data_IF_474110755879
#
_entry.id   IF_474110755879
#
_cell.length_a   1.000
_cell.length_b   1.000
_cell.length_c   1.000
_cell.angle_alpha   90.00
_cell.angle_beta   90.00
_cell.angle_gamma   90.00
#
_symmetry.space_group_name_H-M   'P 1'
#
loop_
_entity.id
_entity.type
_entity.pdbx_description
1 polymer ?
#
# COMPACT_ATOMS: atom_id res chain seq x y z
N UNK A 1 0.78 63.56 -6.62
CA UNK A 1 -0.18 62.78 -6.55
C UNK A 1 0.88 61.46 -6.02
N UNK A 2 0.92 60.75 -4.99
CA UNK A 2 1.88 59.51 -4.39
C UNK A 2 1.01 58.37 -4.31
N UNK A 3 1.07 57.73 -5.06
CA UNK A 3 0.80 56.43 -4.85
C UNK A 3 1.33 55.35 -3.49
N UNK A 4 0.58 55.26 -2.84
CA UNK A 4 0.90 54.41 -1.77
C UNK A 4 0.43 53.09 -2.04
N UNK A 5 1.71 52.17 -2.71
CA UNK A 5 1.45 50.53 -2.90
C UNK A 5 1.35 50.06 -1.23
N UNK A 6 0.24 49.42 -0.89
CA UNK A 6 0.01 48.63 -0.07
C UNK A 6 0.33 47.49 -0.25
N UNK A 7 1.88 46.86 0.10
CA UNK A 7 2.29 45.67 0.31
C UNK A 7 1.12 44.73 1.42
N UNK A 8 0.41 44.19 1.18
CA UNK A 8 -0.77 43.13 2.30
C UNK A 8 0.93 41.65 2.54
N UNK A 9 1.58 42.14 3.38
CA UNK A 9 2.47 40.97 3.73
C UNK A 9 1.61 39.85 4.82
N UNK A 10 0.88 39.32 3.56
CA UNK A 10 0.26 38.00 4.24
C UNK A 10 0.96 37.43 4.69
N UNK A 11 1.23 36.92 6.57
CA UNK A 11 2.14 36.48 7.41
C UNK A 11 1.30 34.85 7.90
N UNK A 12 2.07 34.20 6.77
CA UNK A 12 1.55 32.92 7.11
C UNK A 12 1.91 32.01 8.16
N UNK A 13 1.28 32.30 9.45
CA UNK A 13 1.83 31.72 10.58
C UNK A 13 1.63 30.24 9.98
N UNK A 14 2.55 29.28 9.24
CA UNK A 14 2.71 28.32 9.32
C UNK A 14 3.19 27.62 10.64
N UNK A 15 1.92 27.30 11.72
CA UNK A 15 1.99 26.63 12.44
C UNK A 15 2.79 25.04 12.46
N UNK A 16 3.87 25.34 12.95
CA UNK A 16 4.79 23.85 12.19
C UNK A 16 4.15 23.20 13.24
N UNK A 17 3.25 21.80 12.85
CA UNK A 17 2.46 21.08 12.70
C UNK A 17 3.77 19.55 13.35
N UNK A 18 4.25 19.83 14.39
CA UNK A 18 4.82 18.99 15.12
C UNK A 18 4.51 17.62 14.80
N UNK A 19 5.67 17.00 14.60
CA UNK A 19 5.41 15.13 15.11
C UNK A 19 4.91 14.81 16.34
N UNK A 20 3.92 13.68 16.09
CA UNK A 20 3.24 13.16 16.89
C UNK A 20 4.36 12.66 18.25
N UNK A 21 4.02 12.77 19.28
CA UNK A 21 5.14 11.83 20.41
C UNK A 21 4.67 10.50 20.30
N UNK A 22 5.22 9.41 21.29
CA UNK A 22 4.60 7.96 21.46
C UNK A 22 2.86 7.85 21.90
N UNK A 23 2.77 8.87 22.90
CA UNK A 23 1.59 8.81 23.55
C UNK A 23 0.41 10.01 22.91
N UNK A 24 0.99 10.43 21.97
CA UNK A 24 -0.10 11.17 20.99
C UNK A 24 -0.80 10.39 20.25
N UNK A 25 0.57 9.09 19.56
CA UNK A 25 0.22 8.24 18.06
C UNK A 25 -0.48 6.99 19.26
N UNK A 26 -0.55 6.89 20.33
CA UNK A 26 -1.14 5.73 20.91
C UNK A 26 -2.76 6.57 20.75
N UNK A 27 -3.15 7.60 21.45
CA UNK A 27 -4.34 8.21 21.70
C UNK A 27 -4.83 8.35 20.30
N UNK A 28 -4.28 8.35 19.16
CA UNK A 28 -4.70 8.66 17.84
C UNK A 28 -5.34 7.24 17.57
N UNK A 29 -4.32 6.36 17.99
CA UNK A 29 -4.58 4.87 17.18
C UNK A 29 -6.00 4.04 17.81
N UNK A 30 -6.01 4.74 19.29
CA UNK A 30 -7.18 4.61 20.17
C UNK A 30 -8.56 4.63 19.12
N UNK A 31 -8.31 5.77 18.41
CA UNK A 31 -9.64 6.14 17.43
C UNK A 31 -9.93 5.66 16.17
N UNK A 32 -8.65 5.46 15.39
CA UNK A 32 -8.61 5.14 14.38
C UNK A 32 -9.07 3.45 14.00
N UNK A 33 -8.44 2.59 14.91
CA UNK A 33 -8.36 1.17 15.05
C UNK A 33 -10.02 0.77 15.35
N UNK A 34 -10.63 1.19 15.93
CA UNK A 34 -12.15 1.16 15.89
C UNK A 34 -13.07 1.55 14.31
N UNK A 35 -12.14 3.02 14.00
CA UNK A 35 -13.13 2.98 12.53
C UNK A 35 -12.87 2.22 11.71
N UNK A 36 -10.93 1.78 11.27
CA UNK A 36 -10.54 0.98 10.45
C UNK A 36 -11.41 -0.58 10.51
N UNK A 37 -11.79 -0.86 12.04
CA UNK A 37 -13.04 -1.83 12.02
C UNK A 37 -14.38 -2.11 11.10
N UNK A 38 -14.84 -0.91 11.03
CA UNK A 38 -16.14 -0.75 10.58
C UNK A 38 -16.01 -0.84 8.80
N UNK A 39 -14.58 -0.88 8.41
CA UNK A 39 -14.40 -1.19 6.91
C UNK A 39 -15.04 -2.66 6.56
N UNK A 40 -15.52 -2.62 5.33
CA UNK A 40 -16.05 -3.90 4.80
C UNK A 40 -14.72 -4.64 4.41
N UNK A 41 -14.29 -5.36 4.39
CA UNK A 41 -13.39 -6.63 3.91
C UNK A 41 -13.84 -7.24 2.36
N UNK A 42 -15.20 -6.75 2.24
CA UNK A 42 -15.99 -7.02 0.72
C UNK A 42 -15.38 -5.81 -0.23
N UNK A 43 -14.98 -4.92 0.19
CA UNK A 43 -14.69 -3.57 -0.59
C UNK A 43 -13.57 -3.82 -1.77
N UNK A 44 -13.66 -3.34 -2.51
CA UNK A 44 -12.31 -3.26 -3.55
C UNK A 44 -10.62 -2.56 -3.20
N UNK A 45 -10.08 -2.99 -3.22
CA UNK A 45 -8.60 -2.65 -2.67
C UNK A 45 -8.53 -0.85 -2.69
N UNK A 46 -8.93 -0.55 -3.78
CA UNK A 46 -9.26 1.03 -3.66
C UNK A 46 -10.20 1.74 -2.69
N UNK A 47 -11.46 1.29 -2.63
CA UNK A 47 -12.04 1.91 -1.90
C UNK A 47 -11.82 1.38 0.08
N UNK A 48 -11.28 0.54 0.21
CA UNK A 48 -10.35 0.50 1.68
C UNK A 48 -9.35 1.02 1.59
N UNK A 49 -8.59 1.60 0.95
CA UNK A 49 -7.61 2.23 0.90
C UNK A 49 -7.94 3.93 0.82
N UNK A 50 -9.23 4.08 0.80
CA UNK A 50 -9.46 5.33 0.60
C UNK A 50 -10.37 5.62 2.49
N UNK A 51 -10.73 4.62 2.66
CA UNK A 51 -11.55 4.73 3.67
C UNK A 51 -10.29 4.66 4.94
N UNK A 52 -9.50 3.62 4.82
CA UNK A 52 -8.28 3.91 5.91
C UNK A 52 -7.98 5.62 5.98
N UNK A 53 -7.41 5.80 4.72
CA UNK A 53 -7.02 7.24 4.62
C UNK A 53 -7.99 8.27 5.35
N UNK A 54 -9.06 8.10 5.46
CA UNK A 54 -10.54 8.56 5.55
C UNK A 54 -10.23 8.54 7.44
N UNK A 55 -10.31 7.76 7.70
CA UNK A 55 -9.64 6.95 9.02
C UNK A 55 -8.47 7.84 10.01
N UNK A 56 -7.23 7.88 8.71
CA UNK A 56 -6.27 8.57 9.83
C UNK A 56 -6.45 9.74 9.18
N UNK A 57 -7.05 10.25 8.52
CA UNK A 57 -7.20 11.77 8.06
C UNK A 57 -7.84 12.61 9.31
N UNK A 58 -9.01 11.92 9.19
CA UNK A 58 -10.05 12.43 10.23
C UNK A 58 -9.63 12.37 12.01
N UNK A 59 -9.21 11.54 11.86
CA UNK A 59 -8.52 11.69 13.76
C UNK A 59 -6.93 12.70 13.43
N UNK A 60 -6.27 12.45 12.67
CA UNK A 60 -5.35 13.62 12.74
C UNK A 60 -5.99 14.94 12.71
N UNK A 61 -6.74 15.50 11.94
CA UNK A 61 -7.87 16.39 11.64
C UNK A 61 -8.60 17.12 12.87
N UNK A 62 -9.59 16.34 13.48
CA UNK A 62 -9.76 16.29 14.94
C UNK A 62 -8.59 16.71 15.81
N UNK A 63 -7.84 15.99 15.75
CA UNK A 63 -6.68 16.41 17.18
C UNK A 63 -5.73 17.62 16.77
N UNK A 64 -5.82 18.01 15.37
CA UNK A 64 -4.94 19.30 15.02
C UNK A 64 -6.23 20.45 15.35
N UNK A 65 -7.53 20.56 14.99
CA UNK A 65 -8.47 21.30 15.22
C UNK A 65 -8.84 21.33 17.28
N UNK A 66 -8.49 20.75 17.88
CA UNK A 66 -8.68 20.40 19.01
C UNK A 66 -7.06 21.38 19.74
N UNK A 67 -6.49 21.05 19.70
CA UNK A 67 -4.91 21.44 19.45
C UNK A 67 -5.20 23.20 19.37
N UNK A 68 -5.67 23.46 18.36
CA UNK A 68 -5.91 24.87 17.57
C UNK A 68 -6.69 25.89 18.67
N UNK A 69 -8.16 25.03 18.36
CA UNK A 69 -8.74 25.84 19.51
C UNK A 69 -8.71 25.93 20.82
N UNK A 70 -8.18 25.23 22.16
CA UNK A 70 -7.30 25.46 23.46
C UNK A 70 -6.25 26.28 22.99
N UNK A 71 -5.59 26.20 21.99
CA UNK A 71 -4.62 27.49 21.79
C UNK A 71 -5.55 29.07 21.80
N UNK A 72 -6.43 28.90 20.85
CA UNK A 72 -7.08 30.12 20.99
C UNK A 72 -8.15 30.32 22.59
N UNK A 73 -8.44 29.65 22.84
CA UNK A 73 -8.72 30.00 23.95
C UNK A 73 -8.20 30.24 25.35
N UNK A 74 -6.50 29.83 25.29
CA UNK A 74 -5.74 30.33 26.01
C UNK A 74 -5.47 31.86 25.91
N UNK A 75 -5.05 32.01 24.48
CA UNK A 75 -4.83 33.04 24.07
C UNK A 75 -5.86 34.27 24.14
N UNK A 76 -7.45 34.13 23.73
CA UNK A 76 -8.17 34.98 24.99
C UNK A 76 -8.41 35.00 26.19
N UNK A 77 -7.85 33.84 26.81
CA UNK A 77 -7.77 34.07 27.98
C UNK A 77 -7.00 35.13 28.77
N UNK A 78 -5.43 35.43 28.10
CA UNK A 78 -4.33 35.54 28.39
C UNK A 78 -4.98 37.06 27.56
N UNK A 79 -5.58 37.46 26.61
CA UNK A 79 -6.00 38.67 26.48
C UNK A 79 -6.88 39.50 27.20
N UNK A 80 -7.54 38.52 27.81
CA UNK A 80 -8.74 38.65 28.82
C UNK A 80 -7.89 39.62 29.85
N UNK A 81 -7.08 38.78 30.53
CA UNK A 81 -6.09 39.12 31.83
C UNK A 81 -5.63 40.35 31.46
N UNK A 82 -4.92 40.80 30.04
CA UNK A 82 -4.39 41.91 29.67
C UNK A 82 -5.43 43.06 29.55
N UNK A 83 -6.72 42.85 29.66
CA UNK A 83 -7.65 43.89 29.08
C UNK A 83 -8.14 44.43 30.60
N UNK A 84 -7.93 43.50 31.73
CA UNK A 84 -8.98 44.05 32.99
C UNK A 84 -7.06 45.10 33.42
N UNK A 85 -6.06 45.53 32.43
CA UNK A 85 -5.60 46.37 33.41
C UNK A 85 -5.35 47.72 31.81
N UNK A 86 -6.78 48.14 31.17
CA UNK A 86 -6.53 48.53 29.80
C UNK A 86 -7.83 49.95 29.95
N UNK A 87 -7.26 51.03 29.51
CA UNK A 87 -8.33 51.77 29.49
C UNK A 87 -9.17 51.97 28.00
N UNK A 88 -10.34 52.50 28.21
CA UNK A 88 -11.42 52.10 27.35
C UNK A 88 -11.29 52.43 26.02
N UNK A 89 -9.82 52.86 25.43
CA UNK A 89 -9.56 53.46 24.14
C UNK A 89 -8.87 52.27 22.98
N UNK A 90 -8.32 50.85 23.40
CA UNK A 90 -7.74 50.01 23.26
C UNK A 90 -8.51 48.93 22.37
N UNK A 91 -8.65 49.30 20.66
CA UNK A 91 -9.18 47.88 20.11
C UNK A 91 -8.08 46.93 19.79
N UNK A 92 -8.63 45.75 20.37
CA UNK A 92 -7.97 44.43 20.12
C UNK A 92 -8.24 43.61 18.64
N UNK A 93 -7.85 43.47 18.19
CA UNK A 93 -7.34 43.42 16.65
C UNK A 93 -7.33 41.89 16.52
N UNK A 94 -8.09 40.65 16.36
CA UNK A 94 -7.90 39.29 16.49
C UNK A 94 -7.67 38.81 15.09
N UNK A 95 -6.65 38.17 14.43
CA UNK A 95 -6.15 37.85 13.57
C UNK A 95 -7.23 36.20 13.69
N UNK A 96 -7.75 36.01 12.76
CA UNK A 96 -8.22 34.53 13.40
C UNK A 96 -7.68 33.71 12.15
N UNK A 97 -7.24 33.76 11.19
CA UNK A 97 -6.74 32.87 9.91
C UNK A 97 -5.63 31.19 10.68
N UNK A 98 -6.91 30.62 11.40
CA UNK A 98 -6.19 29.16 11.49
C UNK A 98 -6.72 28.11 10.64
N UNK A 99 -5.47 27.85 10.14
CA UNK A 99 -5.44 26.99 8.86
C UNK A 99 -5.45 25.60 9.98
N UNK A 100 -6.16 24.76 9.98
CA UNK A 100 -6.39 23.32 10.51
C UNK A 100 -6.12 22.49 9.28
N UNK A 101 -5.37 21.51 8.83
CA UNK A 101 -4.87 20.44 8.07
C UNK A 101 -3.88 19.35 8.42
N UNK A 102 -3.75 18.61 7.69
CA UNK A 102 -2.90 17.01 7.84
C UNK A 102 -2.04 17.21 7.17
N UNK A 103 -0.64 16.84 7.15
CA UNK A 103 0.61 17.48 6.88
C UNK A 103 1.12 15.85 6.55
N UNK A 104 1.63 15.73 5.21
CA UNK A 104 2.59 13.87 5.03
C UNK A 104 3.11 13.56 6.14
N UNK A 105 3.93 14.30 6.61
CA UNK A 105 4.51 13.65 7.65
C UNK A 105 3.85 13.11 9.05
N UNK A 106 2.87 13.96 9.28
CA UNK A 106 1.84 13.38 10.33
C UNK A 106 1.33 11.93 9.76
N UNK A 107 0.69 12.18 8.64
CA UNK A 107 0.01 10.91 8.01
C UNK A 107 0.83 9.81 7.94
N UNK A 108 1.93 10.26 7.52
CA UNK A 108 3.36 8.98 7.53
C UNK A 108 3.83 8.42 8.88
N UNK A 109 3.48 8.98 9.89
CA UNK A 109 3.71 8.83 11.55
C UNK A 109 2.63 7.86 12.07
N UNK A 110 1.79 8.40 11.79
CA UNK A 110 0.43 8.03 12.37
C UNK A 110 0.29 6.18 11.23
N UNK A 111 0.16 6.49 9.73
CA UNK A 111 0.35 5.28 9.32
C UNK A 111 1.28 4.17 9.61
N UNK A 112 2.21 5.08 9.91
CA UNK A 112 3.39 3.79 10.54
C UNK A 112 3.32 3.50 11.70
N UNK A 113 2.36 4.07 12.65
CA UNK A 113 2.46 3.71 14.20
C UNK A 113 1.22 2.65 14.16
N UNK A 114 0.16 2.92 13.23
CA UNK A 114 -0.98 2.16 13.57
C UNK A 114 -0.97 0.78 12.64
N UNK A 115 -0.22 0.66 11.72
CA UNK A 115 0.56 -0.77 10.50
C UNK A 115 1.01 -1.33 12.06
N UNK A 116 1.75 -1.06 13.15
CA UNK A 116 2.30 -1.93 14.19
C UNK A 116 1.23 -2.20 15.34
N UNK A 117 0.21 -1.56 15.31
CA UNK A 117 -0.40 -1.20 16.39
C UNK A 117 -1.91 -1.81 16.32
N UNK A 118 -2.52 -1.36 15.58
CA UNK A 118 -4.03 -1.88 14.80
C UNK A 118 -4.17 -2.98 14.03
N UNK A 119 -4.21 -4.12 15.00
CA UNK A 119 -4.88 -5.70 14.58
C UNK A 119 -6.03 -5.32 13.36
N UNK A 120 -6.38 -4.49 13.31
CA UNK A 120 -7.71 -4.42 12.32
C UNK A 120 -7.27 -3.84 10.61
N UNK A 121 -6.35 -3.21 11.13
CA UNK A 121 -5.77 -2.74 9.26
C UNK A 121 -5.23 -4.23 8.78
N UNK A 122 -4.44 -4.96 9.10
CA UNK A 122 -3.92 -5.91 9.27
C UNK A 122 -4.87 -6.35 8.25
N UNK A 123 -6.08 -6.83 8.82
CA UNK A 123 -6.90 -7.44 8.26
C UNK A 123 -7.54 -6.79 7.02
N UNK A 124 -7.70 -5.79 7.12
CA UNK A 124 -8.34 -4.91 5.90
C UNK A 124 -7.36 -4.72 4.96
N UNK A 125 -5.72 -4.49 5.01
CA UNK A 125 -4.99 -4.53 3.86
C UNK A 125 -5.08 -5.94 3.58
N UNK A 126 -5.07 -7.00 4.36
CA UNK A 126 -4.58 -8.22 3.58
C UNK A 126 -5.87 -9.34 2.91
N UNK A 127 -7.18 -8.37 2.89
CA UNK A 127 -8.39 -9.28 2.15
C UNK A 127 -8.55 -8.60 1.01
N UNK A 128 -8.49 -9.58 0.09
CA UNK A 128 -8.85 -9.00 -1.40
C UNK A 128 -9.98 -10.19 -1.35
N UNK A 129 -11.56 -9.52 -1.13
CA UNK A 129 -13.13 -10.09 -1.34
C UNK A 129 -13.20 -11.07 -0.98
N UNK A 130 -12.33 -12.08 0.16
CA UNK A 130 -12.88 -13.30 0.15
C UNK A 130 -13.48 -13.61 1.69
N UNK A 131 -14.44 -14.28 1.65
CA UNK A 131 -14.89 -14.54 3.17
C UNK A 131 -13.73 -14.80 3.65
N UNK A 132 -13.47 -13.91 5.03
CA UNK A 132 -11.93 -13.82 5.74
C UNK A 132 -12.16 -14.74 6.95
N UNK A 133 -13.73 -15.41 7.18
CA UNK A 133 -13.78 -16.21 8.26
C UNK A 133 -12.80 -17.35 8.62
N UNK A 134 -12.22 -18.13 6.92
CA UNK A 134 -11.39 -19.07 6.75
C UNK A 134 -10.05 -18.80 6.78
N UNK A 135 -9.53 -17.39 6.83
CA UNK A 135 -7.97 -17.25 6.36
C UNK A 135 -7.58 -16.50 7.69
N UNK A 136 -8.25 -15.95 8.71
CA UNK A 136 -7.06 -16.23 9.83
C UNK A 136 -7.32 -16.52 11.23
N UNK A 137 -6.50 -16.80 12.02
CA UNK A 137 -6.99 -17.86 13.17
C UNK A 137 -7.75 -16.74 14.47
N UNK A 138 -8.63 -17.61 14.89
CA UNK A 138 -8.83 -17.50 16.40
C UNK A 138 -8.62 -18.10 17.21
N UNK A 139 -7.66 -19.11 17.13
CA UNK A 139 -6.60 -19.79 17.82
C UNK A 139 -5.60 -18.22 18.99
N UNK A 140 -5.63 -18.05 20.11
CA UNK A 140 -5.36 -16.92 20.71
C UNK A 140 -3.43 -17.25 20.76
N UNK A 141 -3.27 -18.62 21.05
CA UNK A 141 -1.39 -19.23 21.02
C UNK A 141 -1.24 -18.67 19.03
N UNK A 142 -1.47 -19.30 17.94
CA UNK A 142 -1.51 -18.78 16.63
C UNK A 142 -0.93 -17.31 16.54
N UNK A 143 -2.32 -16.65 17.34
CA UNK A 143 -1.92 -15.50 16.74
C UNK A 143 -1.12 -14.77 17.19
N UNK A 144 -0.78 -14.90 18.65
CA UNK A 144 0.90 -14.13 19.25
C UNK A 144 1.90 -14.95 18.50
N UNK A 145 2.29 -16.06 17.78
CA UNK A 145 3.12 -16.24 17.06
C UNK A 145 3.37 -15.48 15.99
N UNK A 146 1.76 -15.52 14.92
CA UNK A 146 2.13 -14.75 13.59
C UNK A 146 2.16 -13.39 14.32
N UNK A 147 1.71 -12.58 15.08
CA UNK A 147 2.35 -11.12 15.27
C UNK A 147 3.29 -10.67 15.34
N UNK A 148 4.26 -11.34 16.44
CA UNK A 148 5.46 -11.74 16.15
C UNK A 148 6.84 -12.41 15.91
N UNK A 149 6.11 -12.65 14.39
CA UNK A 149 6.52 -13.18 13.27
C UNK A 149 6.17 -11.98 12.18
N UNK A 150 5.14 -11.36 12.00
CA UNK A 150 4.77 -9.93 11.23
C UNK A 150 6.04 -8.82 11.89
N UNK A 151 6.49 -8.88 13.07
CA UNK A 151 7.04 -7.56 13.32
C UNK A 151 8.44 -7.95 13.06
N UNK A 152 8.82 -9.13 12.85
CA UNK A 152 10.48 -9.59 12.59
C UNK A 152 10.05 -9.33 11.06
N UNK A 153 9.21 -10.09 10.36
CA UNK A 153 8.70 -9.96 9.05
C UNK A 153 8.72 -8.41 8.58
N UNK A 154 8.17 -7.55 9.18
CA UNK A 154 8.09 -5.84 8.84
C UNK A 154 9.73 -5.17 8.62
N UNK A 155 10.46 -5.97 9.52
CA UNK A 155 11.80 -5.39 10.30
C UNK A 155 12.70 -6.26 8.62
N UNK A 156 12.24 -7.19 7.84
CA UNK A 156 12.91 -8.21 6.83
C UNK A 156 14.07 -8.54 7.49
N UNK A 157 13.85 -9.04 9.08
CA UNK A 157 14.24 -10.24 9.64
C UNK A 157 13.68 -11.35 9.41
N UNK A 158 13.95 -11.79 7.92
CA UNK A 158 13.24 -13.11 7.71
C UNK A 158 14.07 -14.72 8.47
N UNK A 159 14.84 -14.44 8.83
CA UNK A 159 15.44 -15.34 9.43
C UNK A 159 14.95 -15.54 10.94
N UNK A 160 14.63 -14.63 11.69
CA UNK A 160 13.57 -14.51 13.28
C UNK A 160 12.03 -15.20 12.64
N UNK A 161 11.40 -14.38 11.90
CA UNK A 161 10.39 -14.19 10.69
C UNK A 161 10.23 -16.20 11.03
N UNK A 162 10.78 -16.75 10.33
CA UNK A 162 10.18 -18.00 10.47
C UNK A 162 10.48 -18.95 11.24
N UNK A 163 10.75 -18.74 12.42
CA UNK A 163 10.30 -20.22 13.33
C UNK A 163 9.24 -19.48 13.94
N UNK A 164 8.49 -18.54 13.82
CA UNK A 164 7.55 -17.83 14.68
C UNK A 164 6.19 -17.89 13.31
N UNK A 165 6.74 -17.87 12.27
CA UNK A 165 4.87 -18.41 11.42
C UNK A 165 5.14 -20.15 11.27
N UNK A 166 6.03 -20.53 11.86
CA UNK A 166 6.13 -22.24 11.68
C UNK A 166 5.53 -22.95 12.72
N UNK A 167 5.65 -21.85 13.95
CA UNK A 167 4.21 -21.73 15.31
C UNK A 167 3.09 -21.46 15.11
N UNK A 168 3.26 -20.22 14.06
CA UNK A 168 2.05 -19.96 13.87
C UNK A 168 0.84 -21.07 13.55
N UNK A 169 1.49 -21.69 12.11
CA UNK A 169 0.88 -22.83 11.41
C UNK A 169 0.77 -24.10 12.14
N UNK A 170 2.01 -24.12 13.00
CA UNK A 170 1.58 -25.68 13.85
C UNK A 170 0.85 -25.39 14.90
N UNK A 171 0.23 -24.46 15.31
CA UNK A 171 -1.01 -24.22 16.52
C UNK A 171 -2.54 -23.98 15.63
N UNK A 172 -2.45 -23.67 14.26
CA UNK A 172 -3.57 -23.68 13.56
C UNK A 172 -3.34 -23.55 12.33
N UNK A 173 -3.61 -25.09 11.98
CA UNK A 173 -3.33 -25.57 10.14
C UNK A 173 -4.17 -24.79 9.41
N UNK A 174 -4.96 -24.25 9.97
CA UNK A 174 -5.92 -23.46 8.77
C UNK A 174 -6.02 -21.83 8.76
N UNK A 175 -4.84 -21.51 9.66
CA UNK A 175 -4.34 -20.15 9.79
C UNK A 175 -4.04 -19.65 8.28
N UNK A 176 -4.87 -19.55 7.11
CA UNK A 176 -4.29 -18.66 5.67
C UNK A 176 -3.25 -18.10 5.42
N UNK A 177 -3.09 -17.22 6.35
CA UNK A 177 -2.10 -16.05 5.81
C UNK A 177 -0.97 -16.48 6.95
N UNK A 178 -0.75 -17.17 7.87
CA UNK A 178 0.33 -17.64 8.37
C UNK A 178 0.95 -18.49 7.31
N UNK A 179 0.33 -19.17 6.28
CA UNK A 179 0.95 -20.42 5.13
C UNK A 179 1.48 -18.97 4.27
N UNK A 180 0.65 -17.96 3.89
CA UNK A 180 0.80 -17.10 3.00
C UNK A 180 2.31 -16.25 3.55
N UNK A 181 2.40 -15.75 4.33
CA UNK A 181 3.63 -15.70 5.53
C UNK A 181 5.17 -16.12 5.50
N UNK A 182 4.60 -17.19 5.93
CA UNK A 182 5.91 -18.56 5.91
C UNK A 182 6.66 -18.53 4.55
N UNK A 183 5.49 -19.02 3.75
CA UNK A 183 5.76 -18.87 2.23
C UNK A 183 6.64 -17.64 1.77
N UNK A 184 6.18 -16.76 1.99
CA UNK A 184 6.76 -15.31 1.57
C UNK A 184 8.29 -15.31 2.15
N UNK A 185 8.21 -15.77 3.82
CA UNK A 185 9.35 -15.66 4.22
C UNK A 185 10.02 -16.93 3.95
N UNK A 186 9.82 -17.90 3.13
CA UNK A 186 10.89 -18.82 2.88
C UNK A 186 11.42 -18.28 1.19
N UNK A 187 10.90 -17.48 0.38
CA UNK A 187 10.82 -17.16 -0.82
C UNK A 187 11.90 -15.93 -0.50
N UNK A 188 12.04 -14.99 0.71
CA UNK A 188 13.19 -14.71 0.64
C UNK A 188 14.61 -14.91 1.32
N UNK A 189 14.08 -16.03 1.41
CA UNK A 189 15.33 -17.08 1.95
C UNK A 189 16.15 -17.78 1.44
N UNK A 190 15.64 -17.50 -0.10
CA UNK A 190 16.04 -18.73 -1.65
C UNK A 190 15.17 -19.66 -1.39
N UNK A 191 14.41 -20.40 -0.59
CA UNK A 191 13.96 -21.64 -0.01
C UNK A 191 12.70 -21.78 -1.20
N UNK A 192 12.88 -22.04 -2.49
CA UNK A 192 11.23 -21.79 -3.41
C UNK A 192 10.86 -22.87 -3.13
N UNK A 193 11.22 -24.17 -3.10
CA UNK A 193 10.51 -25.23 -3.28
C UNK A 193 9.35 -25.36 -1.79
N UNK A 194 10.31 -24.78 -0.21
CA UNK A 194 8.97 -24.87 0.52
C UNK A 194 8.47 -23.38 0.53
N UNK A 195 8.60 -22.60 -0.11
CA UNK A 195 8.02 -21.73 -0.40
C UNK A 195 6.19 -21.62 -1.13
N UNK A 196 6.81 -22.15 -2.29
CA UNK A 196 5.60 -23.13 -3.13
C UNK A 196 4.87 -24.08 -2.34
N UNK A 197 5.29 -24.81 -1.30
CA UNK A 197 4.65 -25.90 -0.51
C UNK A 197 3.43 -24.84 0.14
N UNK A 198 4.08 -23.77 1.10
CA UNK A 198 3.40 -22.80 1.85
C UNK A 198 2.19 -22.34 1.27
N UNK A 199 2.63 -21.69 0.04
CA UNK A 199 1.98 -21.10 -0.42
C UNK A 199 0.63 -22.18 -1.56
N UNK A 200 0.62 -23.28 -1.65
CA UNK A 200 -0.59 -24.13 -1.92
C UNK A 200 -1.12 -24.21 -0.78
N UNK A 201 -0.40 -24.11 0.75
CA UNK A 201 -1.06 -24.56 1.73
C UNK A 201 -2.20 -23.19 2.02
N UNK A 202 -1.74 -22.61 2.04
CA UNK A 202 -2.98 -21.03 1.66
C UNK A 202 -3.95 -21.27 0.74
N UNK A 203 -3.61 -21.60 -0.54
CA UNK A 203 -4.35 -21.16 -1.73
C UNK A 203 -5.76 -22.44 -1.27
N UNK A 204 -4.95 -23.74 -0.84
CA UNK A 204 -5.71 -24.58 -0.28
C UNK A 204 -6.84 -24.64 0.76
N UNK A 205 -6.73 -22.99 1.73
CA UNK A 205 -7.86 -22.52 2.76
C UNK A 205 -8.24 -21.58 2.06
N UNK A 206 -8.03 -20.74 1.04
CA UNK A 206 -8.40 -19.49 0.40
C UNK A 206 -8.06 -19.63 -1.22
N UNK A 207 -9.01 -20.12 -2.23
CA UNK A 207 -8.42 -20.28 -3.12
C UNK A 207 -8.48 -18.89 -4.25
N UNK A 208 -8.82 -17.77 -3.45
CA UNK A 208 -8.76 -16.49 -4.01
C UNK A 208 -7.84 -15.58 -3.29
N UNK A 209 -6.90 -16.01 -2.24
CA UNK A 209 -5.90 -15.01 -2.24
C UNK A 209 -5.02 -14.64 -2.83
N UNK A 210 -5.38 -13.37 -2.89
CA UNK A 210 -5.03 -12.25 -4.34
C UNK A 210 -2.84 -12.63 -3.94
N UNK A 211 -2.69 -12.47 -2.68
CA UNK A 211 -1.01 -12.58 -2.02
C UNK A 211 -0.40 -13.86 -2.38
N UNK A 212 -1.33 -15.04 -2.02
CA UNK A 212 -0.58 -16.23 -2.17
C UNK A 212 -0.51 -16.75 -3.78
N UNK A 213 -1.46 -15.94 -4.79
CA UNK A 213 -1.41 -16.59 -6.21
C UNK A 213 -1.11 -15.97 -6.69
N UNK A 214 -0.36 -14.83 -6.09
CA UNK A 214 0.95 -13.75 -7.30
C UNK A 214 1.92 -14.45 -6.88
N UNK A 215 2.18 -14.38 -5.34
CA UNK A 215 3.93 -15.11 -4.89
C UNK A 215 3.82 -16.67 -5.16
N UNK A 216 3.23 -17.42 -5.50
CA UNK A 216 3.09 -18.75 -5.08
C UNK A 216 3.76 -18.77 -6.90
N UNK A 217 3.42 -17.74 -8.56
CA UNK A 217 3.78 -17.60 -9.55
C UNK A 217 5.51 -17.20 -9.26
N UNK A 218 5.59 -16.10 -8.98
CA UNK A 218 6.94 -15.84 -8.22
C UNK A 218 8.20 -16.69 -7.85
N UNK A 219 7.27 -17.17 -7.19
CA UNK A 219 8.11 -18.86 -6.19
C UNK A 219 8.53 -19.89 -7.29
N UNK A 220 7.63 -20.11 -8.09
CA UNK A 220 7.83 -20.72 -9.30
C UNK A 220 8.81 -20.66 -10.45
N UNK A 221 8.58 -19.23 -10.68
CA UNK A 221 9.82 -18.59 -11.44
C UNK A 221 11.05 -18.74 -10.82
N UNK A 222 11.09 -18.18 -9.63
CA UNK A 222 12.67 -18.08 -8.57
C UNK A 222 13.30 -19.71 -8.73
N UNK A 223 12.08 -20.38 -8.75
CA UNK A 223 12.66 -21.83 -8.97
C UNK A 223 12.96 -22.73 -10.30
N UNK A 224 12.67 -21.53 -11.44
CA UNK A 224 13.30 -22.18 -12.94
C UNK A 224 11.87 -22.84 -13.39
N UNK A 225 10.80 -23.20 -12.75
CA UNK A 225 9.40 -23.30 -13.06
C UNK A 225 8.60 -22.96 -13.81
N UNK A 226 9.34 -22.73 -15.40
CA UNK A 226 8.36 -20.98 -15.69
C UNK A 226 7.39 -21.76 -16.44
N UNK A 227 7.03 -23.25 -16.69
CA UNK A 227 5.32 -23.86 -16.93
C UNK A 227 4.91 -23.55 -15.94
N UNK A 228 5.16 -23.74 -14.04
CA UNK A 228 4.31 -23.25 -13.61
C UNK A 228 4.00 -22.44 -12.84
N UNK A 229 4.71 -21.72 -13.12
CA UNK A 229 4.54 -19.90 -13.17
C UNK A 229 3.70 -19.37 -14.09
N UNK A 230 3.71 -19.97 -15.16
CA UNK A 230 2.84 -19.48 -16.45
C UNK A 230 1.04 -19.95 -15.77
N UNK A 231 1.10 -20.62 -15.58
CA UNK A 231 -0.21 -21.93 -14.93
C UNK A 231 -0.49 -20.77 -13.58
N UNK A 232 0.06 -20.56 -12.84
CA UNK A 232 -0.22 -19.81 -11.29
C UNK A 232 -0.60 -18.26 -12.01
N UNK A 233 0.25 -17.78 -13.17
CA UNK A 233 -0.66 -16.39 -13.28
C UNK A 233 -1.45 -16.31 -14.51
N UNK A 234 -1.76 -17.14 -15.28
CA UNK A 234 -2.93 -17.46 -15.66
C UNK A 234 -4.09 -18.02 -14.77
N UNK A 235 -3.83 -18.71 -13.74
CA UNK A 235 -4.78 -18.83 -12.45
C UNK A 235 -5.21 -17.58 -11.59
N UNK A 236 -4.08 -16.84 -11.47
CA UNK A 236 -4.24 -15.55 -10.80
C UNK A 236 -5.50 -14.30 -11.83
N UNK A 237 -5.01 -14.63 -12.90
CA UNK A 237 -5.49 -13.32 -13.60
C UNK A 237 -6.86 -13.84 -14.15
N UNK A 238 -7.39 -15.03 -14.25
CA UNK A 238 -8.47 -15.79 -14.02
C UNK A 238 -9.69 -15.34 -12.53
N UNK A 239 -9.13 -14.89 -11.82
CA UNK A 239 -9.61 -14.23 -10.80
C UNK A 239 -9.58 -12.64 -10.75
N UNK A 240 -8.31 -11.80 -11.32
CA UNK A 240 -8.08 -10.66 -11.09
C UNK A 240 -7.65 -10.04 -12.58
N UNK A 241 -8.63 -10.32 -12.96
CA UNK A 241 -8.24 -9.65 -14.74
C UNK A 241 -7.44 -8.73 -15.21
N UNK A 242 -8.03 -7.60 -14.30
CA UNK A 242 -7.51 -6.18 -14.65
C UNK A 242 -6.25 -5.76 -13.45
N UNK A 243 -5.66 -6.95 -12.98
CA UNK A 243 -4.06 -6.79 -11.91
C UNK A 243 -3.04 -6.87 -13.25
N UNK A 244 -2.50 -5.48 -13.06
CA UNK A 244 -1.34 -5.97 -14.45
C UNK A 244 -0.23 -6.26 -13.96
N UNK A 245 0.07 -7.19 -12.31
CA UNK A 245 1.30 -8.17 -12.41
C UNK A 245 0.38 -9.24 -12.73
N UNK A 246 -0.82 -9.70 -13.36
CA UNK A 246 -0.62 -10.96 -14.09
C UNK A 246 0.16 -10.92 -15.46
N UNK A 247 -0.10 -9.41 -16.21
CA UNK A 247 0.63 -9.20 -17.68
C UNK A 247 2.09 -9.31 -17.44
N UNK A 248 2.43 -8.97 -16.16
CA UNK A 248 3.82 -7.92 -16.08
C UNK A 248 4.61 -9.47 -15.79
N UNK A 249 3.94 -10.09 -14.70
CA UNK A 249 4.78 -11.66 -14.78
C UNK A 249 4.90 -12.24 -16.14
N UNK A 250 3.55 -12.46 -16.79
CA UNK A 250 3.48 -13.51 -17.79
C UNK A 250 5.03 -12.64 -19.11
N UNK A 251 4.73 -11.41 -19.17
CA UNK A 251 5.49 -10.45 -20.24
C UNK A 251 7.02 -11.23 -19.98
N UNK A 252 7.57 -11.00 -18.21
CA UNK A 252 8.84 -11.53 -18.17
C UNK A 252 9.09 -13.09 -18.16
N UNK A 253 8.41 -13.69 -17.75
CA UNK A 253 8.94 -14.99 -18.27
C UNK A 253 8.63 -15.34 -19.69
N UNK A 254 7.63 -15.18 -20.50
CA UNK A 254 7.84 -14.98 -21.73
C UNK A 254 9.12 -14.51 -22.40
N UNK A 255 9.46 -13.66 -22.24
CA UNK A 255 11.20 -12.80 -22.41
C UNK A 255 12.10 -13.62 -21.84
N UNK A 256 12.29 -14.38 -20.64
CA UNK A 256 13.34 -14.91 -20.71
C UNK A 256 13.08 -16.29 -21.03
N UNK A 257 11.84 -16.56 -21.83
CA UNK A 257 11.91 -17.67 -23.20
C UNK A 257 12.37 -17.36 -24.45
N UNK A 258 12.36 -16.01 -24.60
CA UNK A 258 13.08 -15.60 -25.44
C UNK A 258 11.61 -15.93 -26.47
N UNK A 259 10.52 -16.04 -26.38
CA UNK A 259 9.05 -15.59 -26.95
C UNK A 259 8.42 -14.54 -26.82
N UNK A 260 9.46 -13.48 -27.77
CA UNK A 260 8.86 -11.87 -27.58
C UNK A 260 7.51 -11.43 -27.85
N UNK A 261 6.83 -12.50 -29.14
CA UNK A 261 5.56 -11.94 -29.47
C UNK A 261 4.46 -11.53 -28.18
N UNK A 262 4.41 -13.42 -27.59
CA UNK A 262 4.03 -12.97 -25.79
C UNK A 262 4.12 -12.40 -24.98
N UNK A 263 5.77 -11.90 -25.23
CA UNK A 263 6.35 -11.05 -24.39
C UNK A 263 5.97 -9.42 -24.05
N UNK A 264 5.74 -9.17 -25.46
CA UNK A 264 5.57 -7.75 -25.68
C UNK A 264 4.21 -7.70 -25.65
N UNK A 265 2.53 -9.03 -25.96
CA UNK A 265 1.67 -8.47 -25.66
C UNK A 265 1.11 -8.49 -24.18
N UNK A 266 1.55 -8.91 -23.42
CA UNK A 266 1.81 -8.71 -21.84
C UNK A 266 2.52 -7.95 -21.46
N UNK A 267 3.43 -7.23 -21.77
CA UNK A 267 4.27 -6.16 -21.44
C UNK A 267 3.62 -4.98 -21.30
N UNK A 268 2.66 -4.79 -22.92
CA UNK A 268 2.01 -3.45 -23.41
C UNK A 268 0.80 -3.33 -22.24
N UNK A 269 -0.15 -4.53 -22.25
CA UNK A 269 -1.32 -4.58 -21.43
C UNK A 269 -0.79 -4.31 -19.67
N UNK A 270 0.07 -4.51 -19.18
CA UNK A 270 0.84 -4.42 -18.21
C UNK A 270 0.97 -2.65 -17.96
N UNK A 271 1.59 -2.63 -18.69
CA UNK A 271 2.32 -1.06 -19.06
C UNK A 271 0.90 0.02 -18.99
N UNK A 272 -0.01 -0.52 -19.78
CA UNK A 272 -1.72 0.28 -19.88
C UNK A 272 -2.54 0.54 -18.75
N UNK A 273 -2.65 -0.69 -17.79
CA UNK A 273 -2.85 -0.68 -16.61
C UNK A 273 -2.36 -0.29 -15.58
N UNK A 274 -1.04 -0.55 -15.22
CA UNK A 274 -0.12 0.73 -14.52
C UNK A 274 -0.64 1.78 -14.85
N UNK A 275 -0.44 2.88 -15.73
CA UNK A 275 -0.54 4.07 -16.33
C UNK A 275 -2.11 4.37 -16.09
N UNK A 276 -3.07 3.56 -16.27
CA UNK A 276 -4.39 3.81 -15.44
C UNK A 276 -4.54 4.03 -13.96
N UNK A 277 -3.74 2.94 -13.09
CA UNK A 277 -3.73 3.12 -12.09
C UNK A 277 -2.88 4.20 -11.49
N UNK A 278 -2.24 5.21 -12.58
CA UNK A 278 -0.65 6.12 -11.90
C UNK A 278 0.09 5.33 -11.09
N UNK A 279 0.65 3.97 -11.09
CA UNK A 279 1.17 3.39 -11.00
C UNK A 279 2.79 3.65 -11.04
N UNK A 280 3.35 3.70 -10.50
CA UNK A 280 5.47 3.84 -10.36
C UNK A 280 5.84 2.57 -11.75
N UNK A 281 4.79 1.65 -11.54
CA UNK A 281 6.20 0.33 -11.71
C UNK A 281 5.10 0.34 -13.32
N UNK A 282 4.37 1.45 -13.93
CA UNK A 282 4.93 1.36 -15.72
C UNK A 282 5.93 2.21 -16.21
N UNK A 283 6.83 2.51 -15.46
CA UNK A 283 7.93 2.94 -16.03
C UNK A 283 9.07 1.45 -16.14
N UNK A 284 8.70 0.96 -15.04
CA UNK A 284 9.43 -1.22 -15.37
C UNK A 284 8.93 -1.60 -16.42
N UNK A 285 7.64 -1.32 -16.93
CA UNK A 285 6.71 -1.94 -17.98
C UNK A 285 7.41 -1.40 -19.15
N UNK A 286 7.37 0.08 -19.20
CA UNK A 286 7.92 0.95 -20.33
C UNK A 286 9.62 0.27 -20.85
N UNK A 287 10.49 0.45 -19.90
CA UNK A 287 11.67 -0.32 -19.95
C UNK A 287 11.65 -1.61 -20.41
N UNK A 288 10.74 -2.91 -19.77
CA UNK A 288 10.50 -4.53 -20.75
C UNK A 288 10.19 -4.13 -22.13
N UNK A 289 8.88 -2.99 -22.37
CA UNK A 289 8.83 -2.90 -23.90
C UNK A 289 10.13 -2.62 -24.48
N UNK A 290 10.85 -1.44 -24.09
CA UNK A 290 11.94 -1.39 -24.86
C UNK A 290 13.17 -2.00 -25.17
N UNK A 291 13.44 -3.37 -24.14
CA UNK A 291 14.22 -4.25 -24.57
C UNK A 291 13.36 -5.28 -25.52
N UNK A 292 12.46 -5.62 -25.42
CA UNK A 292 11.61 -6.36 -26.47
C UNK A 292 12.05 -5.79 -27.51
N UNK A 293 11.63 -4.36 -27.77
CA UNK A 293 11.50 -4.02 -29.29
C UNK A 293 13.11 -4.26 -29.62
N UNK A 294 14.19 -3.48 -29.18
CA UNK A 294 15.65 -3.74 -29.40
C UNK A 294 15.76 -5.82 -29.31
N UNK A 295 15.44 -6.41 -28.97
CA UNK A 295 15.74 -7.96 -29.93
C UNK A 295 15.00 -8.17 -31.37
N UNK A 296 13.51 -7.30 -30.58
CA UNK A 296 12.96 -7.69 -32.19
C UNK A 296 13.19 -7.16 -33.50
N UNK A 297 13.67 -5.73 -33.01
CA UNK A 297 14.90 -5.53 -34.25
C UNK A 297 16.29 -5.54 -34.83
N UNK A 298 16.61 -6.05 -33.70
CA UNK A 298 17.70 -7.54 -34.02
C UNK A 298 17.78 -8.95 -34.89
N UNK A 299 16.93 -8.80 -34.69
CA UNK A 299 15.77 -10.13 -35.73
C UNK A 299 15.08 -9.95 -36.63
N UNK A 300 15.08 -8.16 -37.64
CA UNK A 300 14.44 -7.66 -38.00
C UNK A 300 12.71 -8.11 -38.21
N UNK A 301 12.27 -8.17 -36.99
CA UNK A 301 10.81 -8.87 -36.59
C UNK A 301 10.37 -7.60 -35.79
N UNK A 302 10.49 -6.58 -36.45
CA UNK A 302 9.29 -4.98 -35.85
C UNK A 302 8.38 -5.01 -36.81
N UNK A 303 7.70 -5.60 -37.51
CA UNK A 303 5.96 -6.01 -37.78
C UNK A 303 5.54 -6.28 -36.44
N UNK A 304 5.52 -7.35 -36.09
CA UNK A 304 5.36 -7.56 -34.85
C UNK A 304 4.64 -6.46 -33.75
N UNK A 305 6.25 -5.71 -33.62
CA UNK A 305 6.09 -4.52 -32.48
C UNK A 305 5.34 -3.87 -32.98
N UNK A 306 4.92 -3.17 -34.34
CA UNK A 306 4.05 -2.57 -34.81
C UNK A 306 2.47 -2.92 -34.71
N UNK A 307 1.96 -4.14 -35.34
CA UNK A 307 1.04 -4.89 -35.04
C UNK A 307 0.25 -4.67 -33.86
N UNK A 308 1.29 -5.58 -32.53
CA UNK A 308 0.92 -5.42 -31.08
C UNK A 308 0.45 -3.74 -30.47
N UNK A 309 1.27 -2.70 -30.84
CA UNK A 309 0.93 -1.70 -30.58
C UNK A 309 -0.64 -0.95 -31.11
N UNK A 310 -0.56 -1.38 -32.57
CA UNK A 310 -1.75 -1.39 -33.36
C UNK A 310 -2.93 -1.82 -32.34
N UNK A 311 -3.19 -3.38 -32.13
CA UNK A 311 -3.98 -4.21 -31.67
C UNK A 311 -3.92 -3.14 -30.25
N UNK A 312 -3.61 -2.49 -29.41
CA UNK A 312 -3.66 -2.56 -28.09
C UNK A 312 -3.37 -0.17 -28.06
N UNK A 313 -3.99 0.30 -29.51
CA UNK A 313 -4.53 1.29 -30.01
C UNK A 313 -3.34 2.37 -29.03
N UNK A 314 -1.89 1.96 -29.38
CA UNK A 314 -0.94 2.86 -28.89
C UNK A 314 -0.72 3.95 -30.56
N UNK A 315 -0.51 5.06 -30.04
CA UNK A 315 0.32 5.72 -31.70
C UNK A 315 1.44 6.10 -31.23
N UNK A 316 2.32 5.04 -32.40
CA UNK A 316 3.87 4.80 -32.40
C UNK A 316 3.69 5.64 -34.05
N UNK A 317 4.95 6.64 -33.80
CA UNK A 317 5.38 6.87 -35.25
C UNK A 317 6.20 6.06 -35.74
N UNK A 318 6.41 5.45 -37.18
CA UNK A 318 6.85 4.56 -37.56
C UNK A 318 8.22 5.39 -37.94
N UNK A 319 9.45 5.35 -37.28
CA UNK A 319 10.56 6.17 -37.71
C UNK A 319 11.30 5.98 -39.21
#
# INVERSE_FOLDING_TARGET
MKNLFYTIFALFITTGYSQFNNQELKKLSNNICPCISKISLYSSKKSKSDEISKCISSAILTKNMVKSLTKIKKNTLDSLKKIKNLSKTDSINMDNNIVVGVTDTQYKQVEKYIYKNCKNLQKVYFTDNTKFENSYSDKKKAKKFYDKGLIAFQKQDYKTALPLFKKAVSKDSKFAFAWDNLGYTYRKLGNYKKAIEAYKKSLALDQKGKMPLMNIAVAYQLNNDLKNAIKSYLTYGSYYKDDPEVYYGLGRIYYLQKNYEPALDNMIRAYILYTKMKSPYSNDAGKHINYIYNELKKQGKLDIFYKLAKKHHLNISKD
#
